data_IF_596958223040
#
_entry.id   IF_596958223040
#
_cell.length_a   1.000
_cell.length_b   1.000
_cell.length_c   1.000
_cell.angle_alpha   90.00
_cell.angle_beta   90.00
_cell.angle_gamma   90.00
#
_symmetry.space_group_name_H-M   'P 1'
#
loop_
_entity.id
_entity.type
_entity.pdbx_description
1 polymer ?
#
# COMPACT_ATOMS: atom_id res chain seq x y z
N UNK A 1 10.87 12.13 17.10
CA UNK A 1 9.79 11.78 16.31
C UNK A 1 9.36 11.40 16.49
N UNK A 2 9.01 9.67 16.96
CA UNK A 2 7.72 8.85 17.42
C UNK A 2 6.97 9.85 18.52
N UNK A 3 7.42 9.99 19.79
CA UNK A 3 7.10 11.09 20.60
C UNK A 3 5.78 12.18 20.23
N UNK A 4 6.29 12.62 19.33
CA UNK A 4 5.50 13.76 18.73
C UNK A 4 4.27 13.07 17.70
N UNK A 5 4.71 11.76 17.00
CA UNK A 5 3.38 11.80 16.25
C UNK A 5 2.12 10.47 17.55
N UNK A 6 3.05 10.35 18.63
CA UNK A 6 2.13 9.56 19.07
C UNK A 6 0.85 10.31 19.62
N UNK A 7 0.71 12.01 19.81
CA UNK A 7 -0.83 12.85 19.82
C UNK A 7 -1.47 12.84 18.76
N UNK A 8 -0.75 12.54 17.78
CA UNK A 8 -1.76 12.50 16.25
C UNK A 8 -3.12 11.69 16.07
N UNK A 9 -4.35 11.54 15.54
CA UNK A 9 -4.97 11.20 15.33
C UNK A 9 -5.14 9.19 14.67
N UNK A 10 -4.12 9.16 14.15
CA UNK A 10 -4.25 7.64 13.58
C UNK A 10 -3.34 6.99 14.48
N UNK A 11 -2.59 7.94 14.65
CA UNK A 11 -0.95 6.98 15.71
C UNK A 11 -1.73 6.60 17.02
N UNK A 12 -2.83 7.35 17.62
CA UNK A 12 -3.22 7.50 18.59
C UNK A 12 -4.58 5.96 18.65
N UNK A 13 -5.06 6.17 17.87
CA UNK A 13 -5.58 4.67 17.34
C UNK A 13 -4.78 3.57 17.29
N UNK A 14 -3.34 3.46 16.76
CA UNK A 14 -2.91 2.19 16.28
C UNK A 14 -2.23 2.18 17.63
N UNK A 15 -2.04 2.52 18.83
CA UNK A 15 -1.48 2.84 19.73
C UNK A 15 -2.21 2.33 20.81
N UNK A 16 -3.54 2.52 20.13
CA UNK A 16 -4.65 1.87 21.44
C UNK A 16 -5.01 0.22 20.70
N UNK A 17 -4.91 0.02 19.32
CA UNK A 17 -4.67 -0.94 18.61
C UNK A 17 -3.67 -2.32 19.21
N UNK A 18 -2.56 -2.12 18.98
CA UNK A 18 -1.18 -2.37 19.87
C UNK A 18 -1.44 -2.48 21.46
N UNK A 19 -1.90 -1.76 21.94
CA UNK A 19 -2.22 -1.95 23.77
C UNK A 19 -3.20 -3.03 23.91
N UNK A 20 -4.48 -3.09 23.52
CA UNK A 20 -5.65 -3.91 23.35
C UNK A 20 -5.81 -4.39 22.71
N UNK A 21 -5.11 -5.14 22.06
CA UNK A 21 -5.37 -6.21 20.54
C UNK A 21 -6.89 -6.63 20.02
N UNK A 22 -7.55 -5.39 19.79
CA UNK A 22 -8.74 -4.76 19.69
C UNK A 22 -8.87 -3.79 18.76
N UNK A 23 -9.84 -4.38 17.46
CA UNK A 23 -10.36 -3.45 16.58
C UNK A 23 -12.08 -3.21 16.81
N UNK A 24 -12.48 -2.22 16.01
CA UNK A 24 -14.14 -2.07 16.42
C UNK A 24 -14.69 -2.22 14.62
N UNK A 25 -15.86 -3.05 14.49
CA UNK A 25 -16.59 -3.22 13.51
C UNK A 25 -17.22 -2.25 12.64
N UNK A 26 -18.19 -1.86 11.84
CA UNK A 26 -19.02 -0.86 11.81
C UNK A 26 -20.19 -0.89 12.55
N UNK A 27 -19.90 -1.41 13.50
CA UNK A 27 -21.72 -1.34 14.35
C UNK A 27 -21.21 -1.06 15.53
N UNK A 28 -19.73 -1.11 15.72
CA UNK A 28 -18.91 -0.80 16.80
C UNK A 28 -18.75 -2.01 17.90
N UNK A 29 -19.35 -3.06 17.43
CA UNK A 29 -18.27 -4.29 18.09
C UNK A 29 -17.10 -4.27 18.01
N UNK A 30 -16.55 -4.75 19.45
CA UNK A 30 -15.09 -5.18 19.53
C UNK A 30 -14.94 -6.70 18.54
N UNK A 31 -13.72 -6.42 17.71
CA UNK A 31 -13.09 -7.44 17.09
C UNK A 31 -11.67 -7.65 17.99
N UNK A 32 -11.27 -9.08 17.94
CA UNK A 32 -9.45 -9.69 18.05
C UNK A 32 -8.92 -8.31 16.79
N UNK A 33 -8.13 -7.66 17.03
CA UNK A 33 -6.29 -7.80 16.34
C UNK A 33 -5.92 -8.66 16.22
N UNK A 34 -5.73 -9.74 15.19
CA UNK A 34 -4.48 -10.69 15.50
C UNK A 34 -3.40 -10.58 14.72
N UNK A 35 -2.92 -9.21 14.22
CA UNK A 35 -2.06 -9.77 13.09
C UNK A 35 -1.01 -8.61 14.10
N UNK A 36 -0.11 -8.24 13.49
CA UNK A 36 1.26 -7.43 13.85
C UNK A 36 1.35 -5.99 12.79
N UNK A 37 1.61 -4.87 13.50
CA UNK A 37 1.97 -3.58 13.14
C UNK A 37 3.27 -3.66 12.47
N UNK A 38 3.04 -3.46 11.30
CA UNK A 38 4.47 -3.05 10.80
C UNK A 38 4.34 -1.89 10.95
N UNK A 39 5.57 -1.46 11.98
CA UNK A 39 5.66 0.20 12.38
C UNK A 39 7.00 1.22 11.43
N UNK A 40 7.89 0.08 10.93
CA UNK A 40 8.79 0.88 9.96
C UNK A 40 8.73 1.00 8.69
N UNK A 41 7.83 0.02 7.96
CA UNK A 41 6.94 0.16 6.79
C UNK A 41 6.19 1.04 6.59
N UNK A 42 5.39 1.03 7.61
CA UNK A 42 3.93 2.04 7.72
C UNK A 42 4.79 3.47 7.75
N UNK A 43 5.97 3.68 9.12
CA UNK A 43 5.98 5.15 9.14
C UNK A 43 6.95 5.49 7.98
N UNK A 44 7.57 4.48 6.84
CA UNK A 44 8.01 4.83 5.62
C UNK A 44 6.96 5.37 5.16
N UNK A 45 5.41 4.69 5.09
CA UNK A 45 4.85 5.18 3.74
C UNK A 45 4.31 6.86 4.58
N UNK A 46 4.30 6.88 5.72
CA UNK A 46 3.76 8.21 6.35
C UNK A 46 5.20 9.29 5.80
N UNK A 47 6.33 9.16 5.50
CA UNK A 47 7.26 10.15 5.49
C UNK A 47 7.27 9.87 4.02
N UNK A 48 6.91 9.37 2.82
CA UNK A 48 6.66 8.94 1.86
C UNK A 48 5.73 10.88 1.47
N UNK A 49 4.47 10.14 2.46
CA UNK A 49 3.37 10.63 2.12
C UNK A 49 3.53 12.71 2.11
N UNK A 50 4.45 12.69 3.38
CA UNK A 50 4.70 14.21 3.60
C UNK A 50 6.00 14.36 2.88
N UNK A 51 6.65 13.96 1.68
CA UNK A 51 7.49 14.06 1.13
C UNK A 51 7.69 14.40 -0.37
N UNK A 52 6.52 13.38 -0.88
CA UNK A 52 6.12 13.42 -2.36
C UNK A 52 4.45 14.52 -2.21
N UNK A 53 3.67 14.90 -0.95
CA UNK A 53 2.89 15.47 -1.24
C UNK A 53 1.29 15.04 -2.34
N UNK A 54 1.01 14.29 -2.00
CA UNK A 54 0.43 13.64 -3.54
C UNK A 54 -0.61 13.68 -3.10
N UNK A 55 -1.25 13.90 -4.32
CA UNK A 55 -3.17 14.29 -4.56
C UNK A 55 -3.96 13.14 -4.92
N UNK A 56 -3.66 12.40 -5.07
CA UNK A 56 -4.28 11.30 -5.46
C UNK A 56 -3.19 9.81 -4.64
N UNK A 57 -3.60 9.07 -3.73
CA UNK A 57 -2.45 8.03 -3.49
C UNK A 57 -3.57 6.67 -3.20
N UNK A 58 -3.10 5.63 -4.36
CA UNK A 58 -3.72 4.35 -4.12
C UNK A 58 -2.93 2.93 -3.21
N UNK A 59 -4.00 2.06 -2.41
CA UNK A 59 -3.40 1.48 -1.47
C UNK A 59 -4.31 0.08 -2.34
N UNK A 60 -3.52 -0.54 -2.14
CA UNK A 60 -3.92 -2.30 -2.71
C UNK A 60 -3.80 -3.41 -1.87
N UNK A 61 -4.70 -3.70 -0.74
CA UNK A 61 -4.52 -3.97 0.34
C UNK A 61 -4.83 -3.06 1.77
N UNK A 62 -5.94 -3.53 1.99
CA UNK A 62 -6.97 -2.80 3.59
C UNK A 62 -6.45 -3.53 4.90
N UNK A 63 -6.70 -4.49 4.77
CA UNK A 63 -7.12 -5.35 5.96
C UNK A 63 -7.75 -4.12 7.55
N UNK A 64 -7.44 -4.29 8.37
CA UNK A 64 -7.53 -3.64 9.60
C UNK A 64 -7.20 -2.19 9.23
N UNK A 65 -6.93 -1.65 8.28
CA UNK A 65 -6.30 0.24 8.27
C UNK A 65 -5.39 0.69 8.95
N UNK A 66 -4.50 -0.29 9.04
CA UNK A 66 -2.80 0.02 9.66
C UNK A 66 -2.34 0.80 8.85
N UNK A 67 -1.94 0.22 7.65
CA UNK A 67 -1.37 0.71 6.63
C UNK A 67 -1.97 2.10 6.40
N UNK A 68 -2.94 2.09 6.08
CA UNK A 68 -4.41 3.35 5.95
C UNK A 68 -3.70 4.43 6.14
N UNK A 69 -4.07 4.20 7.87
CA UNK A 69 -3.97 5.25 8.95
C UNK A 69 -2.15 5.95 8.35
N UNK A 70 -1.55 5.12 8.10
CA UNK A 70 0.11 5.84 8.57
C UNK A 70 -0.21 6.84 7.01
N UNK A 71 -0.87 6.52 6.11
CA UNK A 71 -0.77 7.30 5.21
C UNK A 71 -1.96 8.32 4.88
N UNK A 72 -3.10 8.38 4.91
CA UNK A 72 -3.45 9.07 5.88
C UNK A 72 -3.76 10.57 6.69
N UNK A 73 -2.30 9.60 7.82
CA UNK A 73 -1.89 10.83 8.86
C UNK A 73 -0.91 11.76 8.16
N UNK A 74 -0.40 11.15 7.64
CA UNK A 74 0.39 12.52 5.96
C UNK A 74 -0.29 13.02 5.52
N UNK A 75 -1.39 13.03 5.09
CA UNK A 75 -2.06 13.33 3.93
C UNK A 75 -2.54 14.44 4.45
N UNK A 76 -3.28 14.24 5.87
CA UNK A 76 -3.97 15.21 6.79
C UNK A 76 -3.33 16.18 6.85
N UNK A 77 -1.66 16.00 8.05
CA UNK A 77 -0.69 17.11 8.36
C UNK A 77 -0.30 17.78 6.93
N UNK A 78 -0.33 17.55 5.95
CA UNK A 78 0.23 17.85 4.53
C UNK A 78 -0.92 19.49 4.03
N UNK A 79 -2.17 19.02 4.68
CA UNK A 79 -3.49 19.64 4.69
C UNK A 79 -3.56 18.86 3.40
N UNK A 80 -3.95 18.11 2.66
CA UNK A 80 -4.52 17.83 1.62
C UNK A 80 -4.09 16.28 0.78
N UNK A 81 -4.67 15.97 -0.04
CA UNK A 81 -4.13 14.35 -0.87
C UNK A 81 -5.86 14.00 -0.34
N UNK A 82 -6.18 13.13 -1.25
CA UNK A 82 -6.75 11.39 -1.21
C UNK A 82 -6.04 10.25 -1.10
N UNK A 83 -6.62 9.13 -0.19
CA UNK A 83 -6.29 7.75 -0.29
C UNK A 83 -7.67 7.15 -0.84
N UNK A 84 -7.70 6.09 -2.14
CA UNK A 84 -8.40 5.38 -2.32
C UNK A 84 -7.92 3.62 -1.58
N UNK A 85 -8.29 2.60 -1.35
CA UNK A 85 -7.72 1.85 -0.88
C UNK A 85 -8.72 0.75 -0.89
N UNK A 86 -8.57 -0.67 -1.44
CA UNK A 86 -9.05 -1.64 -2.61
C UNK A 86 -8.63 -3.15 -2.03
N UNK A 87 -9.81 -3.55 -1.18
CA UNK A 87 -9.55 -5.11 -0.35
C UNK A 87 -11.30 -5.35 -0.37
N UNK A 88 -11.39 -6.60 -0.38
CA UNK A 88 -12.72 -7.19 -0.81
C UNK A 88 -12.73 -8.32 0.83
N UNK A 89 -11.61 -8.71 1.78
CA UNK A 89 -11.62 -8.94 2.83
C UNK A 89 -11.96 -7.97 3.90
N UNK A 90 -11.79 -6.63 3.89
CA UNK A 90 -12.23 -5.65 5.18
C UNK A 90 -13.48 -6.35 5.87
N UNK A 91 -14.04 -6.19 5.11
CA UNK A 91 -15.94 -5.97 5.83
C UNK A 91 -16.19 -7.94 6.26
N UNK A 92 -15.37 -8.87 6.03
CA UNK A 92 -15.38 -10.14 6.07
C UNK A 92 -14.50 -11.20 6.94
N UNK A 93 -13.09 -10.71 6.55
CA UNK A 93 -12.35 -11.49 7.19
C UNK A 93 -11.67 -11.12 8.50
N UNK A 94 -10.68 -9.69 8.09
CA UNK A 94 -10.25 -8.47 8.86
C UNK A 94 -10.97 -7.74 10.32
N UNK A 95 -11.65 -6.55 9.22
CA UNK A 95 -12.94 -5.72 10.06
C UNK A 95 -11.69 -4.91 10.65
N UNK A 96 -12.66 -3.89 11.33
CA UNK A 96 -12.11 -2.33 11.56
C UNK A 96 -11.66 -1.42 11.06
N UNK A 97 -11.17 -1.41 9.50
CA UNK A 97 -10.14 -0.72 9.11
C UNK A 97 -10.80 0.30 8.40
N UNK A 98 -12.29 0.31 8.17
CA UNK A 98 -12.97 1.93 7.63
C UNK A 98 -13.91 2.02 8.95
N UNK A 99 -13.79 1.94 10.24
CA UNK A 99 -13.93 2.30 11.57
C UNK A 99 -12.52 2.80 11.91
N UNK A 100 -11.53 2.36 12.30
CA UNK A 100 -10.56 2.81 12.42
C UNK A 100 -9.96 4.29 11.96
N UNK A 101 -10.19 4.16 10.40
CA UNK A 101 -10.34 5.69 9.77
C UNK A 101 -11.27 6.59 9.63
N UNK A 102 -12.43 6.44 9.98
CA UNK A 102 -13.74 6.98 10.99
C UNK A 102 -12.98 8.07 12.25
N UNK A 103 -12.92 6.64 13.06
CA UNK A 103 -12.33 6.79 14.67
C UNK A 103 -11.49 7.98 14.28
N UNK A 104 -10.16 8.28 13.23
CA UNK A 104 -9.17 8.81 13.19
C UNK A 104 -9.56 10.07 12.51
N UNK A 105 -10.83 10.35 12.19
CA UNK A 105 -11.33 11.16 11.80
C UNK A 105 -11.17 11.57 9.80
N UNK A 106 -10.80 10.52 9.65
CA UNK A 106 -10.26 10.25 8.02
C UNK A 106 -11.13 10.23 6.84
N UNK A 107 -12.30 9.55 7.26
CA UNK A 107 -13.22 9.54 6.58
C UNK A 107 -13.72 10.57 5.21
N UNK A 108 -13.39 11.70 5.31
CA UNK A 108 -13.50 12.92 4.37
C UNK A 108 -12.57 13.21 3.21
N UNK A 109 -11.21 12.30 3.40
CA UNK A 109 -9.83 12.13 2.37
C UNK A 109 -9.91 10.74 2.20
N UNK A 110 -10.61 9.79 2.46
CA UNK A 110 -10.53 8.01 2.51
C UNK A 110 -11.43 7.75 1.59
N UNK A 111 -11.07 6.66 1.08
CA UNK A 111 -12.53 5.81 0.09
C UNK A 111 -12.35 4.55 -0.16
N UNK A 112 -13.27 3.60 0.58
CA UNK A 112 -12.62 2.24 0.63
C UNK A 112 -13.54 1.54 -0.68
N UNK A 113 -13.08 0.59 -1.62
CA UNK A 113 -13.59 0.02 -2.79
C UNK A 113 -13.51 -1.73 -2.37
N UNK A 114 -14.95 -2.16 -2.41
CA UNK A 114 -14.76 -3.23 -1.70
C UNK A 114 -14.78 -3.88 -2.79
N UNK A 115 -13.40 -4.76 -3.48
CA UNK A 115 -13.35 -5.33 -4.48
C UNK A 115 -11.89 -5.74 -4.60
N UNK A 116 -11.84 -7.12 -5.42
CA UNK A 116 -10.56 -7.81 -5.32
C UNK A 116 -9.86 -6.78 -6.50
N UNK A 117 -8.64 -6.86 -5.98
CA UNK A 117 -7.41 -5.58 -6.95
C UNK A 117 -7.40 -5.93 -8.32
N UNK A 118 -7.74 -7.52 -9.20
CA UNK A 118 -7.68 -7.51 -10.23
C UNK A 118 -9.14 -7.18 -11.22
N UNK A 119 -9.96 -7.21 -9.86
CA UNK A 119 -11.21 -6.72 -10.99
C UNK A 119 -11.38 -4.86 -11.18
N UNK A 120 -10.71 -4.62 -9.56
CA UNK A 120 -11.02 -3.01 -9.30
C UNK A 120 -10.00 -2.13 -10.17
N UNK A 121 -9.18 -2.55 -10.64
CA UNK A 121 -7.95 -1.79 -11.68
C UNK A 121 -8.21 -1.86 -12.60
N UNK A 122 -8.39 -2.40 -13.59
CA UNK A 122 -8.84 -2.55 -15.45
C UNK A 122 -9.87 -1.14 -15.48
N UNK A 123 -10.66 -0.86 -14.32
CA UNK A 123 -11.84 0.36 -14.89
C UNK A 123 -10.78 1.52 -14.91
N UNK A 124 -10.11 2.32 -13.83
CA UNK A 124 -9.23 3.35 -13.56
C UNK A 124 -8.84 3.35 -14.89
N UNK A 125 -7.94 2.44 -15.14
CA UNK A 125 -6.99 2.48 -16.36
C UNK A 125 -7.87 2.23 -17.23
N UNK A 126 -8.69 1.97 -17.91
CA UNK A 126 -9.38 2.57 -19.06
C UNK A 126 -9.89 4.02 -19.19
N UNK A 127 -10.53 4.57 -17.81
CA UNK A 127 -10.79 5.79 -17.38
C UNK A 127 -10.36 6.86 -16.83
N UNK A 128 -8.76 6.55 -17.85
CA UNK A 128 -8.01 7.82 -17.57
C UNK A 128 -7.27 8.11 -15.91
N UNK A 129 -8.16 7.67 -15.10
CA UNK A 129 -7.53 8.07 -13.53
C UNK A 129 -5.74 7.82 -13.51
N UNK A 130 -5.25 9.03 -13.03
CA UNK A 130 -4.11 8.87 -12.80
C UNK A 130 -3.88 9.17 -11.10
N UNK A 131 -2.58 8.17 -10.38
CA UNK A 131 -2.21 8.37 -9.05
C UNK A 131 -1.07 9.28 -8.87
N UNK A 132 -0.88 9.89 -7.88
CA UNK A 132 1.01 10.29 -7.88
C UNK A 132 1.49 8.90 -6.89
N UNK A 133 0.55 8.52 -5.90
CA UNK A 133 1.30 6.84 -4.79
C UNK A 133 0.52 5.96 -5.05
N UNK A 134 1.05 5.12 -5.35
CA UNK A 134 0.70 3.75 -5.30
C UNK A 134 1.76 3.01 -4.03
N UNK A 135 0.51 2.28 -2.96
CA UNK A 135 1.19 0.87 -2.22
C UNK A 135 0.56 -0.28 -2.70
N UNK A 136 1.14 -1.38 -2.83
CA UNK A 136 0.83 -3.07 -3.31
C UNK A 136 1.10 -3.74 -1.78
N UNK A 137 0.50 -4.15 -0.92
CA UNK A 137 0.18 -5.05 -0.12
C UNK A 137 -1.53 -6.06 -0.06
N UNK A 138 -1.40 -6.78 -0.76
CA UNK A 138 -2.50 -7.74 -1.57
C UNK A 138 -2.14 -9.22 -1.10
N UNK A 139 -1.58 -9.95 -2.09
CA UNK A 139 -1.39 -11.10 -2.12
C UNK A 139 0.13 -11.67 -2.49
N UNK A 140 1.12 -12.41 -2.08
CA UNK A 140 2.46 -12.88 -1.97
C UNK A 140 2.14 -13.73 -3.28
N UNK A 141 0.93 -14.14 -4.25
CA UNK A 141 1.21 -14.91 -5.39
C UNK A 141 1.92 -13.67 -6.31
N UNK A 142 2.67 -14.59 -7.26
CA UNK A 142 4.08 -13.67 -8.61
C UNK A 142 2.83 -13.58 -9.40
N UNK A 143 1.56 -13.75 -10.24
CA UNK A 143 0.99 -13.58 -11.05
C UNK A 143 0.21 -12.58 -10.74
N UNK A 144 -0.63 -12.48 -9.72
CA UNK A 144 -1.38 -11.11 -9.00
C UNK A 144 -0.40 -9.96 -8.92
N UNK A 145 0.82 -10.48 -7.98
CA UNK A 145 1.71 -8.79 -7.82
C UNK A 145 1.93 -8.40 -9.22
N UNK A 146 2.30 -9.18 -10.09
CA UNK A 146 2.66 -8.56 -11.59
C UNK A 146 1.59 -8.43 -12.09
N UNK A 147 0.32 -8.69 -11.72
CA UNK A 147 -0.82 -7.77 -12.55
C UNK A 147 -1.18 -6.72 -12.30
N UNK A 148 -1.59 -6.61 -11.18
CA UNK A 148 -1.76 -5.47 -10.23
C UNK A 148 -0.34 -3.97 -10.31
N UNK A 149 1.38 -4.46 -10.48
CA UNK A 149 2.28 -3.88 -11.11
C UNK A 149 1.86 -3.34 -12.80
N UNK A 150 1.27 -4.24 -13.19
CA UNK A 150 1.13 -3.78 -14.74
C UNK A 150 0.08 -2.57 -14.64
N UNK A 151 -1.63 -2.58 -13.81
CA UNK A 151 -2.41 -2.03 -13.92
C UNK A 151 -2.20 -0.31 -12.90
N UNK A 152 -0.99 -0.79 -12.34
CA UNK A 152 -0.57 0.27 -11.62
C UNK A 152 0.14 0.79 -12.30
N UNK A 153 1.59 0.86 -12.87
CA UNK A 153 2.21 1.41 -14.42
C UNK A 153 1.27 2.24 -15.10
N UNK A 154 0.01 1.79 -15.46
CA UNK A 154 -1.08 2.48 -16.42
C UNK A 154 -1.21 3.69 -15.70
N UNK A 155 -1.95 4.07 -14.49
CA UNK A 155 -2.30 4.83 -13.29
C UNK A 155 -1.74 5.72 -12.93
N UNK A 156 -0.20 5.23 -12.60
CA UNK A 156 0.90 6.04 -11.70
C UNK A 156 1.84 6.93 -12.68
N UNK A 157 1.14 8.06 -12.75
CA UNK A 157 2.03 9.37 -13.28
C UNK A 157 3.58 9.36 -13.23
N UNK A 158 4.32 10.17 -14.47
CA UNK A 158 6.01 10.29 -14.36
C UNK A 158 5.97 10.59 -13.16
N UNK A 159 7.55 10.76 -12.30
CA UNK A 159 7.43 11.12 -11.26
C UNK A 159 6.93 10.39 -9.85
N UNK A 160 5.77 9.90 -10.19
CA UNK A 160 5.23 8.80 -8.88
C UNK A 160 5.94 7.92 -8.63
N UNK A 161 5.17 7.42 -7.05
CA UNK A 161 6.33 6.07 -6.70
C UNK A 161 4.93 5.07 -6.41
N UNK A 162 5.66 4.07 -6.18
CA UNK A 162 5.17 3.03 -6.49
C UNK A 162 6.06 1.77 -4.93
N UNK A 163 5.14 1.45 -4.14
CA UNK A 163 5.87 0.95 -2.82
C UNK A 163 5.37 -0.60 -2.70
N UNK A 164 5.46 -1.53 -2.82
CA UNK A 164 5.76 -3.01 -2.81
C UNK A 164 6.14 -3.36 -1.20
N UNK A 165 5.11 -3.70 -0.39
CA UNK A 165 4.97 -4.57 0.88
C UNK A 165 5.78 -6.29 1.06
N UNK A 166 6.63 -6.60 1.82
CA UNK A 166 6.83 -8.07 2.06
C UNK A 166 7.74 -8.52 1.10
N UNK A 167 8.76 -7.55 0.78
CA UNK A 167 10.04 -7.77 -0.21
C UNK A 167 10.96 -8.95 -0.14
N UNK A 168 10.69 -9.36 0.86
CA UNK A 168 11.40 -10.91 1.58
C UNK A 168 11.28 -12.01 0.37
N UNK A 169 9.44 -11.33 0.28
CA UNK A 169 8.75 -12.82 -0.33
C UNK A 169 9.49 -13.28 -1.96
N UNK A 170 10.03 -14.02 -2.69
CA UNK A 170 10.43 -14.49 -3.50
C UNK A 170 9.36 -14.40 -4.43
N UNK A 171 8.43 -14.12 -4.61
CA UNK A 171 7.27 -13.81 -5.51
C UNK A 171 7.48 -12.08 -5.85
N UNK A 172 7.34 -11.24 -4.99
CA UNK A 172 7.35 -10.22 -4.76
C UNK A 172 8.53 -9.33 -5.18
N UNK A 173 9.69 -10.36 -4.96
CA UNK A 173 10.54 -9.89 -5.46
C UNK A 173 10.95 -9.74 -6.71
N UNK A 174 10.39 -11.21 -7.35
CA UNK A 174 10.94 -11.40 -8.84
C UNK A 174 9.94 -10.10 -9.68
N UNK A 175 8.94 -9.45 -8.86
CA UNK A 175 7.76 -8.91 -9.74
C UNK A 175 8.13 -7.25 -10.11
N UNK A 176 8.78 -7.33 -8.61
CA UNK A 176 9.93 -6.30 -8.26
C UNK A 176 11.19 -6.08 -9.33
N UNK A 177 12.15 -7.24 -9.17
CA UNK A 177 12.73 -7.31 -10.41
C UNK A 177 12.27 -7.38 -12.39
N UNK A 178 11.32 -7.68 -12.25
CA UNK A 178 10.75 -7.15 -13.44
C UNK A 178 10.53 -5.79 -13.85
N UNK A 179 9.96 -5.18 -12.80
CA UNK A 179 9.34 -3.85 -12.77
C UNK A 179 10.55 -3.12 -12.97
N UNK A 180 12.06 -3.04 -12.38
CA UNK A 180 12.85 -2.83 -12.29
C UNK A 180 13.48 -3.00 -13.44
N UNK A 181 13.70 -3.83 -14.09
CA UNK A 181 14.91 -4.28 -15.13
C UNK A 181 13.80 -3.62 -16.60
N UNK A 182 12.64 -4.12 -16.53
CA UNK A 182 11.82 -4.15 -18.00
C UNK A 182 11.15 -2.59 -18.18
N UNK A 183 10.70 -1.98 -17.13
CA UNK A 183 9.99 -0.47 -17.08
C UNK A 183 10.72 0.86 -16.06
N UNK A 184 10.21 1.45 -16.89
CA UNK A 184 10.95 3.26 -16.45
C UNK A 184 10.94 3.54 -15.34
N UNK A 185 11.03 2.98 -14.39
CA UNK A 185 11.49 3.15 -12.98
C UNK A 185 13.00 3.20 -12.53
N UNK A 186 13.18 3.47 -11.14
CA UNK A 186 14.33 3.82 -10.46
C UNK A 186 14.34 3.77 -8.75
N UNK A 187 14.99 3.13 -8.62
CA UNK A 187 15.03 2.99 -7.23
C UNK A 187 15.03 3.67 -6.33
N UNK A 188 13.65 4.14 -5.59
CA UNK A 188 13.29 5.29 -4.56
C UNK A 188 14.07 5.06 -3.02
N UNK A 189 15.03 5.77 -2.38
CA UNK A 189 15.31 5.37 -0.96
C UNK A 189 14.26 5.11 0.00
N UNK A 190 14.37 4.22 1.01
CA UNK A 190 13.18 3.25 1.82
C UNK A 190 13.85 3.56 3.05
N UNK A 191 13.52 3.33 4.17
CA UNK A 191 14.09 3.14 5.54
C UNK A 191 13.37 2.28 6.08
N UNK A 192 13.05 1.15 5.32
CA UNK A 192 12.41 -0.39 5.65
C UNK A 192 13.26 -1.03 4.90
N UNK A 193 13.42 -2.43 5.34
CA UNK A 193 14.00 -3.80 4.29
C UNK A 193 13.19 -4.13 3.77
N UNK A 194 11.89 -4.03 4.13
CA UNK A 194 10.50 -5.16 4.00
C UNK A 194 9.96 -3.96 2.88
N UNK A 195 9.98 -3.32 2.26
CA UNK A 195 9.57 -2.39 1.46
C UNK A 195 10.64 -2.13 0.19
N UNK A 196 10.48 -2.26 -0.47
CA UNK A 196 10.63 -1.86 -1.78
C UNK A 196 9.61 -0.87 -2.75
N UNK A 197 10.76 0.90 -2.61
CA UNK A 197 9.97 1.73 -3.08
C UNK A 197 10.50 1.99 -4.44
N UNK A 198 9.84 2.10 -5.45
CA UNK A 198 10.35 2.69 -6.74
C UNK A 198 9.70 4.12 -7.38
N UNK A 199 10.56 4.79 -7.64
CA UNK A 199 9.89 5.88 -8.83
C UNK A 199 9.80 5.76 -10.26
N UNK A 200 8.86 6.08 -10.86
CA UNK A 200 8.57 6.27 -12.08
C UNK A 200 9.27 7.35 -12.56
N UNK A 201 9.92 6.90 -13.96
CA UNK A 201 11.08 8.33 -14.39
C UNK A 201 10.32 8.65 -15.59
N UNK A 202 9.51 8.22 -16.33
CA UNK A 202 8.84 8.39 -17.33
C UNK A 202 7.58 7.47 -17.91
N UNK A 203 7.11 7.45 -19.16
CA UNK A 203 6.00 6.68 -19.57
C UNK A 203 6.71 5.34 -20.15
N UNK A 204 5.62 4.38 -20.32
CA UNK A 204 6.16 3.27 -21.05
C UNK A 204 6.33 3.18 -22.38
N UNK A 205 7.41 3.58 -23.20
CA UNK A 205 8.00 3.78 -24.77
C UNK A 205 8.54 2.35 -24.72
N UNK A 206 8.31 1.52 -24.45
CA UNK A 206 8.78 0.10 -24.87
C UNK A 206 8.00 -0.21 -26.70
N UNK A 207 8.94 -0.93 -27.04
CA UNK A 207 8.20 -1.74 -28.44
C UNK A 207 7.89 -3.21 -28.04
N UNK A 208 6.61 -3.23 -28.77
CA UNK A 208 5.63 -4.18 -27.98
C UNK A 208 6.52 -5.68 -28.06
N UNK A 209 7.10 -5.77 -28.78
CA UNK A 209 8.11 -7.38 -28.69
C UNK A 209 9.47 -6.83 -27.36
N UNK A 210 9.98 -5.56 -26.84
CA UNK A 210 10.29 -5.91 -25.70
C UNK A 210 10.56 -6.57 -24.56
N UNK A 211 11.61 -6.72 -24.47
CA UNK A 211 11.42 -8.20 -22.93
C UNK A 211 13.11 -8.15 -22.59
N UNK A 212 13.54 -7.76 -21.45
CA UNK A 212 14.65 -8.18 -20.72
C UNK A 212 15.10 -8.90 -19.69
N UNK A 213 15.55 -10.39 -19.99
CA UNK A 213 15.19 -11.33 -18.75
C UNK A 213 15.68 -10.69 -17.42
N UNK A 214 15.03 -10.69 -16.74
CA UNK A 214 15.14 -10.44 -14.94
C UNK A 214 15.65 -11.57 -13.93
N UNK A 215 16.38 -11.33 -13.52
CA UNK A 215 16.47 -12.22 -11.89
C UNK A 215 15.12 -12.63 -11.02
N UNK A 216 14.63 -13.88 -11.86
CA UNK A 216 13.87 -14.75 -10.11
C UNK A 216 15.06 -15.44 -9.08
N UNK A 217 15.10 -14.68 -7.93
CA UNK A 217 16.12 -15.25 -7.33
C UNK A 217 15.67 -16.32 -6.59
N UNK A 218 16.81 -17.14 -6.48
CA UNK A 218 16.69 -18.74 -5.60
C UNK A 218 16.63 -19.28 -4.16
N UNK A 219 15.82 -19.53 -3.65
CA UNK A 219 16.06 -19.69 -1.95
C UNK A 219 14.89 -20.78 -1.56
N UNK A 220 14.72 -20.81 -0.50
CA UNK A 220 13.90 -21.41 0.27
C UNK A 220 12.68 -19.80 0.68
N UNK A 221 11.80 -20.31 0.32
CA UNK A 221 10.43 -19.28 0.95
C UNK A 221 10.94 -19.27 2.36
N UNK A 222 10.76 -17.99 2.63
CA UNK A 222 10.96 -17.68 4.39
C UNK A 222 9.37 -18.27 4.54
N UNK A 223 9.01 -19.55 4.93
CA UNK A 223 7.94 -19.57 5.74
C UNK A 223 7.76 -19.45 7.18
N UNK A 224 7.02 -17.98 7.00
CA UNK A 224 7.33 -17.41 8.28
C UNK A 224 5.94 -16.72 7.74
N UNK A 225 4.88 -17.21 8.84
CA UNK A 225 3.47 -16.73 8.47
C UNK A 225 2.54 -18.01 8.03
N UNK A 226 2.24 -18.81 8.70
CA UNK A 226 1.36 -19.37 8.22
C UNK A 226 0.31 -18.74 9.45
N UNK A 227 -1.07 -18.31 8.32
CA UNK A 227 -2.12 -16.99 9.09
C UNK A 227 -2.89 -17.98 9.46
#
# INVERSE_FOLDING_TARGET
>A
MWEQLKSRPAFHILEEIKRTGIVYDMQGNPCPFEDQIDHESYLTLYQIMRSLKPDMSLELGFAHGCSALYMLQGLADNGKGTLISVDSLELTHYKGGIKNVERAGFQHIHRHIILPSQFALPQPAVQNFKCDFVFIDTSHQFDQTIAESYYCDKILKAGGIMAFHDYGFLSVKSACNFVETNLNYRLHPSHSDNLRVIQKVGADDRKWYYFVPFEVPKGNQLLQFDI
#
